data_IF_536197494272
#
_entry.id   IF_536197494272
#
_cell.length_a   1.000
_cell.length_b   1.000
_cell.length_c   1.000
_cell.angle_alpha   90.00
_cell.angle_beta   90.00
_cell.angle_gamma   90.00
#
_symmetry.space_group_name_H-M   'P 1'
#
loop_
_entity.id
_entity.type
_entity.pdbx_description
1 polymer ?
#
# COMPACT_ATOMS: atom_id res chain seq x y z
N UNK A 1 15.30 71.46 -35.51
CA UNK A 1 17.17 71.55 -35.62
C UNK A 1 17.88 72.35 -34.80
N UNK A 2 19.17 71.68 -34.45
CA UNK A 2 19.71 72.88 -33.42
C UNK A 2 19.65 73.75 -32.90
N UNK A 3 19.90 73.85 -31.62
CA UNK A 3 21.32 73.80 -30.72
C UNK A 3 21.89 75.14 -30.39
N UNK A 4 21.73 75.61 -29.37
CA UNK A 4 23.64 75.39 -28.37
C UNK A 4 23.48 75.66 -26.87
N UNK A 5 23.83 74.78 -25.37
CA UNK A 5 24.58 75.09 -24.80
C UNK A 5 25.10 76.60 -24.47
N UNK A 6 25.90 76.24 -22.92
CA UNK A 6 25.76 75.56 -21.80
C UNK A 6 26.50 75.79 -20.96
N UNK A 7 26.60 75.59 -19.81
CA UNK A 7 26.73 75.94 -17.99
C UNK A 7 28.11 76.19 -18.12
N UNK A 8 28.38 76.76 -16.82
CA UNK A 8 29.50 77.40 -15.87
C UNK A 8 29.69 76.41 -14.41
N UNK A 9 31.08 76.68 -14.20
CA UNK A 9 31.82 76.22 -13.05
C UNK A 9 31.79 76.73 -12.11
N UNK A 10 32.07 76.13 -10.87
CA UNK A 10 32.91 76.11 -9.70
C UNK A 10 32.99 74.92 -8.60
N UNK A 11 34.12 74.84 -8.13
CA UNK A 11 34.12 73.57 -7.01
C UNK A 11 33.73 73.75 -5.83
N UNK A 12 33.62 72.61 -4.81
CA UNK A 12 33.94 72.48 -3.27
C UNK A 12 34.22 71.05 -2.91
N UNK A 13 34.90 71.51 -1.67
CA UNK A 13 35.32 70.91 -0.61
C UNK A 13 34.96 68.77 -0.47
N UNK A 14 36.15 68.09 -0.20
CA UNK A 14 35.89 66.70 0.01
C UNK A 14 35.08 66.61 1.57
N UNK A 15 33.96 65.72 1.53
CA UNK A 15 33.45 65.10 2.99
C UNK A 15 33.35 64.09 2.97
N UNK A 16 34.04 63.12 3.85
CA UNK A 16 33.97 61.26 4.07
C UNK A 16 32.90 61.49 4.72
N UNK A 17 32.15 60.09 3.73
CA UNK A 17 30.63 59.81 4.11
C UNK A 17 30.81 58.20 4.62
N UNK A 18 30.40 57.88 5.70
CA UNK A 18 30.08 56.96 6.33
C UNK A 18 28.78 55.95 5.46
N UNK A 19 29.00 55.28 5.18
CA UNK A 19 28.04 53.91 4.90
C UNK A 19 28.12 53.25 5.37
N UNK A 20 26.59 53.25 6.20
CA UNK A 20 26.07 51.97 7.44
C UNK A 20 25.60 51.05 6.77
N UNK A 21 26.24 49.97 6.03
CA UNK A 21 26.17 49.19 5.62
C UNK A 21 25.03 47.85 7.06
N UNK A 22 23.46 48.30 6.18
CA UNK A 22 22.40 47.48 7.24
C UNK A 22 22.68 45.96 6.74
N UNK A 23 23.19 45.39 8.09
CA UNK A 23 22.71 43.51 7.96
C UNK A 23 21.57 43.51 8.22
N UNK A 24 20.96 43.42 6.66
CA UNK A 24 19.68 42.52 6.79
C UNK A 24 19.80 41.30 6.64
N UNK A 25 19.84 40.21 8.21
CA UNK A 25 19.49 39.16 8.52
C UNK A 25 18.09 38.83 8.28
N UNK A 26 18.09 38.28 7.12
CA UNK A 26 17.46 37.57 6.54
C UNK A 26 17.30 35.93 7.15
N UNK A 27 16.65 36.00 8.56
CA UNK A 27 16.40 34.08 9.03
C UNK A 27 15.34 33.73 7.32
N UNK A 28 16.18 32.86 7.00
CA UNK A 28 15.78 32.08 6.12
C UNK A 28 14.88 30.93 6.91
N UNK A 29 13.95 30.46 7.07
CA UNK A 29 13.08 30.13 7.69
C UNK A 29 13.44 28.69 6.55
N UNK A 30 14.70 27.90 7.21
CA UNK A 30 14.78 26.86 5.87
C UNK A 30 13.10 26.25 6.83
N UNK A 31 12.30 25.94 5.36
CA UNK A 31 10.85 25.23 5.28
C UNK A 31 11.37 23.49 5.43
N UNK A 32 11.24 23.49 6.41
CA UNK A 32 11.10 21.90 7.02
C UNK A 32 10.21 21.08 6.12
N UNK A 33 10.69 20.41 5.42
CA UNK A 33 9.82 19.50 4.24
C UNK A 33 9.64 18.57 5.47
N UNK A 34 8.81 18.79 5.95
CA UNK A 34 8.12 17.86 6.64
C UNK A 34 7.87 15.98 5.98
N UNK A 35 8.87 15.65 7.24
CA UNK A 35 9.40 14.22 6.45
C UNK A 35 8.39 13.26 7.10
N UNK A 36 7.35 12.86 6.06
CA UNK A 36 5.96 11.58 6.27
C UNK A 36 6.43 10.39 7.24
N UNK A 37 6.15 10.16 7.97
CA UNK A 37 5.90 8.89 8.88
C UNK A 37 6.23 7.88 8.03
N UNK A 38 4.39 8.03 7.05
CA UNK A 38 4.23 7.05 6.61
C UNK A 38 4.23 7.09 5.14
N UNK A 39 4.99 7.29 4.18
CA UNK A 39 5.66 6.97 3.08
C UNK A 39 4.86 5.84 2.22
N UNK A 40 4.04 5.92 1.56
CA UNK A 40 2.99 4.73 0.99
C UNK A 40 4.09 4.22 -0.08
N UNK A 41 4.96 3.12 -0.20
CA UNK A 41 5.67 2.46 -1.43
C UNK A 41 4.69 2.52 -2.45
N UNK A 42 5.13 2.70 -3.83
CA UNK A 42 4.36 2.50 -5.10
C UNK A 42 4.21 1.11 -4.91
N UNK A 43 3.06 0.72 -5.87
CA UNK A 43 2.90 -0.62 -6.24
C UNK A 43 3.49 -1.45 -7.50
N UNK A 44 4.28 -0.73 -7.83
CA UNK A 44 5.49 -0.82 -9.09
C UNK A 44 4.57 -1.34 -10.13
N UNK A 45 3.62 -1.36 -10.23
CA UNK A 45 2.52 -1.69 -11.51
C UNK A 45 3.22 -1.11 -13.14
N UNK A 46 3.77 -1.58 -13.67
CA UNK A 46 4.05 -0.85 -15.25
C UNK A 46 3.44 -0.85 -16.47
N UNK A 47 2.06 -1.58 -16.11
CA UNK A 47 1.48 -1.99 -17.40
C UNK A 47 -0.02 -1.52 -17.05
N UNK A 48 -1.18 -0.93 -17.95
CA UNK A 48 -2.43 -0.75 -18.48
C UNK A 48 -2.83 -2.11 -18.65
N UNK A 49 -4.15 -2.20 -18.31
CA UNK A 49 -5.07 -3.37 -18.50
C UNK A 49 -6.38 -2.90 -19.68
N UNK A 50 -7.07 -3.58 -20.61
CA UNK A 50 -8.66 -2.87 -20.78
C UNK A 50 -9.31 -3.78 -20.20
N UNK A 51 -9.11 -4.46 -19.37
CA UNK A 51 -10.04 -5.34 -18.28
C UNK A 51 -10.26 -6.59 -19.14
N UNK A 52 -9.19 -7.16 -19.82
CA UNK A 52 -9.11 -8.21 -20.90
C UNK A 52 -7.60 -9.25 -20.70
N UNK A 53 -7.08 -8.15 -21.45
CA UNK A 53 -5.79 -8.11 -21.48
C UNK A 53 -4.73 -7.42 -21.10
N UNK A 54 -3.37 -7.73 -20.78
CA UNK A 54 -2.86 -6.41 -20.48
C UNK A 54 -2.40 -5.33 -21.96
N UNK A 55 -2.30 -4.07 -21.93
CA UNK A 55 -1.72 -3.65 -23.06
C UNK A 55 -0.51 -2.91 -23.03
N UNK A 56 0.45 -2.28 -24.45
CA UNK A 56 1.23 -2.40 -24.81
C UNK A 56 1.75 -1.40 -24.48
N UNK A 57 1.03 -0.37 -24.46
CA UNK A 57 0.78 1.23 -24.45
C UNK A 57 -0.61 1.63 -23.41
N UNK A 58 -0.58 2.53 -22.20
CA UNK A 58 -1.64 2.77 -21.37
C UNK A 58 -1.89 4.06 -22.20
N UNK A 59 -3.48 3.96 -22.19
CA UNK A 59 -4.36 4.99 -22.67
C UNK A 59 -4.19 6.55 -22.32
N UNK A 60 -4.25 7.45 -23.22
CA UNK A 60 -4.00 9.01 -23.07
C UNK A 60 -5.05 9.68 -22.11
N UNK A 61 -4.94 10.69 -21.49
CA UNK A 61 -5.69 11.78 -20.57
C UNK A 61 -7.20 11.88 -22.05
N UNK A 62 -8.01 11.48 -21.60
CA UNK A 62 -9.22 12.11 -22.49
C UNK A 62 -9.95 10.29 -23.23
N UNK A 63 -9.18 9.32 -23.08
CA UNK A 63 -9.33 8.31 -23.57
C UNK A 63 -9.89 7.09 -22.41
N UNK A 64 -10.92 6.54 -22.77
CA UNK A 64 -11.76 4.74 -22.10
C UNK A 64 -10.36 4.54 -21.13
N UNK A 65 -11.09 4.17 -19.88
CA UNK A 65 -9.55 3.36 -19.35
C UNK A 65 -8.54 4.05 -18.88
N UNK A 66 -8.36 5.68 -19.15
CA UNK A 66 -7.07 6.52 -18.27
C UNK A 66 -7.50 6.13 -16.37
N UNK A 67 -6.51 6.57 -15.83
CA UNK A 67 -6.70 6.80 -14.75
C UNK A 67 -5.67 5.27 -14.05
N UNK A 68 -5.39 4.37 -14.59
CA UNK A 68 -4.86 3.29 -13.96
C UNK A 68 -3.69 3.39 -13.00
N UNK A 69 -3.47 2.56 -12.46
CA UNK A 69 -2.07 2.74 -11.07
C UNK A 69 -1.17 3.21 -11.88
N UNK A 70 -0.77 2.40 -13.36
CA UNK A 70 0.67 2.26 -13.96
C UNK A 70 1.00 3.82 -14.85
N UNK A 71 -0.04 4.60 -14.25
CA UNK A 71 -0.19 5.90 -15.11
C UNK A 71 0.45 7.17 -13.94
N UNK A 72 0.13 6.76 -12.97
CA UNK A 72 0.51 7.54 -11.70
C UNK A 72 1.95 6.93 -11.34
N UNK A 73 3.11 7.71 -10.39
CA UNK A 73 3.96 7.33 -10.07
C UNK A 73 3.95 8.04 -8.97
N UNK A 74 4.28 7.18 -7.83
CA UNK A 74 4.16 6.87 -6.01
C UNK A 74 6.00 7.12 -5.68
N UNK A 75 6.08 6.55 -4.37
CA UNK A 75 7.61 6.58 -3.93
C UNK A 75 8.04 5.54 -4.43
N UNK A 76 8.58 4.72 -6.14
CA UNK A 76 8.84 4.25 -6.42
C UNK A 76 9.95 2.93 -5.34
N UNK A 77 10.05 1.65 -5.21
CA UNK A 77 10.28 0.98 -4.22
C UNK A 77 11.60 0.80 -4.29
N UNK A 78 12.88 0.90 -3.54
CA UNK A 78 14.03 1.27 -2.99
C UNK A 78 14.36 0.83 -1.79
N UNK A 79 15.66 -0.02 -2.82
CA UNK A 79 16.21 -0.95 -1.04
C UNK A 79 17.76 -0.90 -1.44
N UNK A 80 18.40 -1.42 -0.39
CA UNK A 80 19.86 -1.33 -0.23
C UNK A 80 20.13 -2.79 0.68
N UNK A 81 20.59 -3.18 0.47
CA UNK A 81 21.21 -4.64 0.35
C UNK A 81 22.87 -3.72 1.30
N UNK A 82 22.87 -4.45 2.83
CA UNK A 82 24.08 -3.86 3.45
C UNK A 82 25.20 -4.98 3.65
N UNK A 83 25.05 -5.75 2.61
CA UNK A 83 26.12 -7.19 3.04
C UNK A 83 26.30 -7.34 4.41
N UNK A 84 25.31 -7.52 5.53
CA UNK A 84 25.52 -8.51 6.53
C UNK A 84 24.11 -8.89 7.06
N UNK A 85 23.58 -9.63 6.05
CA UNK A 85 22.29 -10.17 6.07
C UNK A 85 20.82 -9.06 6.21
N UNK A 86 21.11 -7.93 6.22
CA UNK A 86 19.90 -6.62 6.20
C UNK A 86 19.84 -5.96 4.93
N UNK A 87 18.56 -5.84 4.82
CA UNK A 87 17.75 -5.01 3.60
C UNK A 87 17.79 -3.50 4.34
N UNK A 88 18.03 -2.22 3.51
CA UNK A 88 16.95 -1.13 4.15
C UNK A 88 16.33 -0.78 3.26
N UNK A 89 14.73 -0.18 3.39
CA UNK A 89 14.11 0.03 2.48
C UNK A 89 13.99 1.76 2.74
N UNK A 90 14.54 2.11 1.73
CA UNK A 90 14.27 3.46 1.61
C UNK A 90 13.36 4.96 1.52
N UNK A 91 12.46 3.93 1.40
CA UNK A 91 10.97 4.30 0.88
C UNK A 91 10.41 4.63 2.50
N UNK A 92 10.27 3.33 3.21
CA UNK A 92 9.59 3.59 4.67
C UNK A 92 10.37 3.51 5.74
N UNK A 93 11.80 3.80 5.45
CA UNK A 93 13.08 4.10 7.00
C UNK A 93 12.80 2.63 7.59
N UNK A 94 12.25 1.50 6.77
CA UNK A 94 12.46 0.22 8.07
C UNK A 94 13.65 -0.48 7.33
N UNK A 95 14.01 -1.57 8.63
CA UNK A 95 15.14 -2.80 7.95
C UNK A 95 14.59 -3.99 7.85
N UNK A 96 14.99 -5.13 7.26
CA UNK A 96 14.30 -6.13 7.32
C UNK A 96 15.62 -7.10 7.51
N UNK A 97 15.10 -8.48 7.73
CA UNK A 97 16.01 -9.34 8.21
C UNK A 97 15.92 -9.80 6.59
N UNK A 98 17.16 -10.09 5.73
CA UNK A 98 17.06 -10.25 4.34
C UNK A 98 16.55 -12.36 4.17
N UNK A 99 17.28 -12.45 4.57
CA UNK A 99 16.70 -14.64 5.13
C UNK A 99 15.57 -14.74 5.26
N UNK A 100 15.48 -15.79 4.55
CA UNK A 100 13.54 -16.71 5.80
C UNK A 100 14.29 -17.89 5.65
N UNK A 101 15.40 -18.43 5.58
CA UNK A 101 16.27 -19.29 5.96
C UNK A 101 16.15 -19.35 7.37
N UNK A 102 15.29 -20.20 8.18
CA UNK A 102 15.11 -19.80 9.22
C UNK A 102 16.45 -21.00 10.73
N UNK A 103 16.01 -22.31 10.01
CA UNK A 103 17.28 -23.13 10.65
C UNK A 103 18.75 -22.61 9.90
N UNK A 104 19.60 -22.08 9.28
CA UNK A 104 20.63 -21.83 8.46
C UNK A 104 21.29 -23.12 7.75
N UNK A 105 21.03 -23.84 7.21
CA UNK A 105 21.12 -24.60 6.41
C UNK A 105 20.90 -24.72 4.87
N UNK A 106 20.84 -23.36 4.57
CA UNK A 106 21.27 -22.91 2.91
C UNK A 106 20.02 -23.07 2.25
N UNK A 107 18.71 -23.42 2.45
CA UNK A 107 17.65 -23.73 1.60
C UNK A 107 16.71 -23.69 2.46
N UNK A 108 15.62 -23.10 1.71
CA UNK A 108 14.11 -23.01 2.09
C UNK A 108 12.97 -23.58 2.20
N UNK A 109 12.53 -24.65 2.57
CA UNK A 109 11.72 -25.13 2.60
C UNK A 109 10.61 -25.46 4.12
N UNK A 110 9.26 -26.66 3.53
CA UNK A 110 8.80 -26.15 4.64
C UNK A 110 8.93 -26.13 6.28
N UNK A 111 10.65 -26.81 6.33
CA UNK A 111 11.17 -26.80 7.40
C UNK A 111 11.20 -25.32 8.40
N UNK A 112 11.03 -24.58 7.57
CA UNK A 112 11.93 -22.90 7.62
C UNK A 112 10.27 -21.99 8.44
N UNK A 113 9.13 -22.59 7.79
CA UNK A 113 7.84 -22.29 8.52
C UNK A 113 7.60 -22.39 10.10
N UNK A 114 7.43 -21.51 10.42
CA UNK A 114 6.79 -21.57 11.95
C UNK A 114 5.48 -21.29 12.19
N UNK A 115 5.08 -21.90 13.17
CA UNK A 115 3.46 -21.61 13.99
C UNK A 115 3.82 -19.72 14.55
N UNK A 116 2.31 -19.00 14.45
CA UNK A 116 2.64 -18.03 15.37
C UNK A 116 3.30 -17.92 16.52
N UNK A 117 3.45 -18.46 17.42
CA UNK A 117 3.87 -18.35 18.74
C UNK A 117 5.64 -19.28 18.71
N UNK A 118 5.65 -20.11 18.05
CA UNK A 118 7.53 -20.24 17.12
C UNK A 118 7.81 -19.22 16.55
N UNK A 119 7.13 -18.16 15.86
CA UNK A 119 7.43 -17.29 14.85
C UNK A 119 7.54 -15.91 16.03
N UNK A 120 6.71 -15.63 17.23
CA UNK A 120 7.15 -15.21 17.94
C UNK A 120 8.34 -15.09 18.94
N UNK A 121 9.04 -16.28 19.30
CA UNK A 121 9.58 -17.23 20.04
C UNK A 121 11.16 -16.49 19.20
N UNK A 122 10.80 -16.76 17.91
CA UNK A 122 11.92 -17.19 16.92
C UNK A 122 12.56 -15.55 16.73
N UNK A 123 11.71 -14.49 16.59
CA UNK A 123 12.10 -13.04 16.48
C UNK A 123 12.44 -12.54 17.94
N UNK A 124 11.79 -12.80 18.94
CA UNK A 124 12.29 -12.27 20.44
C UNK A 124 13.75 -12.48 20.44
N UNK A 125 14.69 -13.66 20.20
CA UNK A 125 16.28 -14.11 20.13
C UNK A 125 16.69 -13.96 18.75
N UNK A 126 16.58 -13.30 17.57
CA UNK A 126 16.81 -12.81 16.13
C UNK A 126 18.16 -11.94 16.39
N UNK A 127 19.47 -12.13 16.22
CA UNK A 127 20.39 -11.35 16.45
C UNK A 127 21.20 -11.08 14.78
N UNK A 128 20.46 -10.77 13.75
CA UNK A 128 21.56 -10.55 12.67
C UNK A 128 21.98 -9.05 12.71
N UNK A 129 23.00 -9.33 11.76
CA UNK A 129 23.82 -7.95 11.55
C UNK A 129 24.06 -7.22 13.09
N UNK A 130 24.07 -7.94 14.84
CA UNK A 130 24.38 -7.18 15.83
C UNK A 130 23.00 -6.41 16.42
N UNK A 131 21.76 -6.45 15.79
CA UNK A 131 20.69 -5.79 15.98
C UNK A 131 19.86 -7.09 16.87
N UNK A 132 19.44 -6.52 17.92
CA UNK A 132 18.22 -7.62 18.84
C UNK A 132 16.88 -7.00 18.98
N UNK A 133 16.83 -5.73 18.19
CA UNK A 133 15.05 -5.30 18.35
C UNK A 133 14.25 -6.02 17.27
N UNK A 134 14.35 -6.68 16.78
CA UNK A 134 13.87 -7.54 15.86
C UNK A 134 12.30 -7.97 16.26
N UNK A 135 11.46 -7.36 15.24
CA UNK A 135 10.00 -7.48 15.34
C UNK A 135 8.99 -8.03 14.03
N UNK A 136 8.03 -8.67 14.36
CA UNK A 136 7.44 -9.39 13.39
C UNK A 136 6.51 -7.93 12.77
N UNK A 137 6.74 -7.74 11.36
CA UNK A 137 5.96 -6.93 10.58
C UNK A 137 4.53 -6.16 11.23
N UNK A 138 3.72 -5.74 11.18
CA UNK A 138 2.56 -5.06 10.86
C UNK A 138 1.85 -5.83 9.66
N UNK A 139 0.79 -6.13 9.00
CA UNK A 139 0.60 -6.22 7.64
C UNK A 139 0.45 -4.96 6.78
N UNK A 140 0.29 -4.00 7.52
CA UNK A 140 0.78 -2.64 6.42
C UNK A 140 3.03 -2.77 6.08
N UNK A 141 3.41 -3.15 6.93
CA UNK A 141 5.06 -3.00 6.75
C UNK A 141 4.77 -4.14 5.70
N UNK A 142 4.30 -5.20 5.76
CA UNK A 142 4.64 -6.57 4.97
C UNK A 142 3.87 -6.31 4.00
N UNK A 143 2.83 -5.89 3.82
CA UNK A 143 2.04 -5.41 1.95
C UNK A 143 2.85 -4.18 1.33
N UNK A 144 3.43 -3.28 2.41
CA UNK A 144 4.81 -2.67 1.33
C UNK A 144 5.61 -3.19 0.47
N UNK A 145 5.94 -4.09 1.20
CA UNK A 145 7.00 -5.18 -0.22
C UNK A 145 6.36 -5.86 -1.22
N UNK A 146 4.97 -5.65 -1.43
CA UNK A 146 4.22 -6.00 -2.56
C UNK A 146 4.71 -5.77 -3.57
N UNK A 147 4.89 -5.97 -4.99
CA UNK A 147 5.06 -5.77 -6.63
C UNK A 147 3.50 -6.00 -7.15
N UNK A 148 2.71 -4.87 -7.36
CA UNK A 148 1.83 -5.80 -8.70
C UNK A 148 1.68 -5.50 -9.83
N UNK A 149 3.40 -5.76 -10.19
CA UNK A 149 3.64 -6.47 -11.53
C UNK A 149 3.78 -8.30 -11.47
N UNK A 150 3.47 -8.45 -10.16
CA UNK A 150 3.70 -10.00 -10.15
C UNK A 150 2.85 -10.95 -11.00
N UNK A 151 2.96 -12.29 -10.85
CA UNK A 151 2.06 -12.65 -11.71
C UNK A 151 1.23 -14.22 -10.52
N UNK A 152 -0.04 -14.29 -10.38
CA UNK A 152 -0.44 -14.98 -9.99
C UNK A 152 -0.67 -16.51 -10.51
N UNK A 153 -0.43 -17.48 -10.07
CA UNK A 153 -0.28 -18.53 -10.57
C UNK A 153 -1.77 -19.51 -10.28
N UNK A 154 -2.45 -18.63 -9.46
CA UNK A 154 -3.77 -19.53 -9.02
C UNK A 154 -4.61 -19.99 -10.01
N UNK A 155 -5.22 -20.91 -9.81
CA UNK A 155 -6.09 -21.91 -10.80
C UNK A 155 -5.05 -23.00 -11.62
N UNK A 156 -3.74 -22.09 -11.93
CA UNK A 156 -3.16 -23.52 -12.72
C UNK A 156 -3.26 -24.61 -11.68
N UNK A 157 -3.39 -26.17 -12.75
CA UNK A 157 -3.35 -26.92 -12.26
C UNK A 157 -2.12 -28.07 -13.03
N UNK A 158 -1.95 -29.34 -12.32
CA UNK A 158 -0.87 -30.05 -13.10
C UNK A 158 0.40 -29.83 -13.03
N UNK A 159 1.53 -30.92 -13.38
CA UNK A 159 2.87 -30.71 -13.27
C UNK A 159 3.16 -29.84 -14.61
N UNK A 160 3.94 -28.86 -14.54
CA UNK A 160 4.72 -28.17 -15.47
C UNK A 160 6.01 -27.31 -14.98
N UNK A 161 6.78 -26.30 -15.71
CA UNK A 161 7.70 -25.64 -15.75
C UNK A 161 6.89 -24.18 -16.09
N UNK A 162 6.68 -23.30 -14.79
CA UNK A 162 6.39 -21.83 -14.96
C UNK A 162 7.28 -20.98 -14.60
N UNK A 163 7.31 -19.90 -15.77
CA UNK A 163 8.24 -18.95 -15.20
C UNK A 163 7.17 -17.92 -14.60
N UNK A 164 6.98 -17.97 -13.02
CA UNK A 164 6.28 -16.90 -12.57
C UNK A 164 7.09 -15.70 -11.96
N UNK A 165 6.48 -14.56 -12.28
CA UNK A 165 7.20 -13.32 -11.74
C UNK A 165 6.54 -13.19 -9.92
N UNK A 166 7.03 -13.29 -9.22
CA UNK A 166 6.49 -13.18 -7.60
C UNK A 166 6.59 -11.95 -7.30
N UNK A 167 5.72 -11.24 -6.44
CA UNK A 167 4.84 -9.90 -6.12
C UNK A 167 5.88 -9.80 -5.07
N UNK A 168 7.27 -9.94 -5.28
CA UNK A 168 8.47 -9.33 -4.17
C UNK A 168 9.54 -9.11 -5.27
N UNK A 169 10.22 -8.24 -4.48
CA UNK A 169 11.25 -7.83 -5.24
C UNK A 169 12.78 -8.77 -4.44
N UNK A 170 12.51 -10.59 -5.15
CA UNK A 170 13.73 -11.43 -4.28
C UNK A 170 15.03 -11.45 -4.74
N UNK A 171 15.61 -10.43 -5.30
CA UNK A 171 17.04 -9.90 -5.67
C UNK A 171 17.24 -9.28 -3.81
N UNK A 172 16.19 -8.54 -3.08
CA UNK A 172 16.58 -8.17 -1.47
C UNK A 172 16.11 -9.08 -0.48
N UNK A 173 14.72 -9.08 -1.19
CA UNK A 173 14.11 -9.98 -0.22
C UNK A 173 14.43 -11.85 -0.19
N UNK A 174 14.52 -12.88 0.83
CA UNK A 174 14.23 -14.14 0.69
C UNK A 174 12.77 -14.17 0.53
N UNK A 175 12.98 -15.45 -0.68
CA UNK A 175 11.51 -15.72 -1.13
C UNK A 175 11.21 -17.39 -1.63
N UNK A 176 10.48 -17.91 -1.09
CA UNK A 176 10.30 -19.43 -2.13
C UNK A 176 8.96 -19.33 -2.16
N UNK A 177 7.93 -20.59 -2.68
CA UNK A 177 6.96 -20.84 -2.83
C UNK A 177 6.77 -21.77 -2.27
N UNK A 178 5.50 -22.71 -1.77
CA UNK A 178 5.47 -23.99 -0.91
C UNK A 178 6.03 -25.13 -1.67
N UNK A 179 6.54 -25.75 -0.71
CA UNK A 179 7.60 -26.51 -0.79
C UNK A 179 6.33 -28.40 -1.01
N UNK A 180 6.50 -28.44 -2.54
CA UNK A 180 5.32 -29.23 -2.84
C UNK A 180 6.30 -30.82 -2.60
N UNK A 181 7.59 -30.68 -2.54
CA UNK A 181 8.00 -32.28 -1.92
C UNK A 181 7.76 -32.41 -0.83
N UNK A 182 6.91 -31.61 -0.23
CA UNK A 182 6.82 -31.73 1.38
C UNK A 182 4.93 -32.24 1.19
N UNK A 183 4.62 -31.92 -0.12
CA UNK A 183 3.15 -31.80 -0.25
C UNK A 183 2.29 -30.62 -0.22
N UNK A 184 2.96 -29.51 -0.02
CA UNK A 184 2.29 -28.46 -0.04
C UNK A 184 1.95 -27.84 -2.25
N UNK A 185 0.99 -27.10 -1.82
CA UNK A 185 1.20 -26.30 -3.60
C UNK A 185 1.86 -25.15 -3.27
N UNK A 186 2.02 -24.74 -4.28
CA UNK A 186 2.62 -23.84 -4.82
C UNK A 186 2.54 -22.48 -4.50
N UNK A 187 0.84 -22.50 -4.40
CA UNK A 187 0.69 -20.99 -3.51
C UNK A 187 0.70 -21.05 -1.85
N UNK A 188 1.22 -22.14 -1.83
CA UNK A 188 1.32 -22.08 0.14
C UNK A 188 2.71 -21.54 0.57
N UNK A 189 2.68 -20.39 0.37
CA UNK A 189 3.76 -19.46 0.55
C UNK A 189 3.27 -18.08 1.23
N UNK A 190 2.82 -18.21 2.64
CA UNK A 190 2.15 -17.58 3.14
C UNK A 190 3.29 -16.84 3.98
N UNK A 191 3.37 -15.67 4.33
CA UNK A 191 4.42 -14.85 5.12
C UNK A 191 3.53 -13.96 6.37
N UNK A 192 4.46 -14.97 7.44
CA UNK A 192 3.48 -14.01 8.78
C UNK A 192 3.48 -12.19 9.49
N UNK A 193 2.44 -11.88 9.55
CA UNK A 193 2.06 -10.60 10.17
C UNK A 193 1.89 -11.12 11.31
N UNK A 194 2.56 -9.71 12.39
CA UNK A 194 1.44 -9.19 13.96
C UNK A 194 0.72 -9.11 13.75
N UNK A 195 0.25 -8.29 12.97
CA UNK A 195 -1.32 -8.10 12.92
C UNK A 195 -2.97 -9.18 12.87
N UNK A 196 -3.05 -9.45 14.34
CA UNK A 196 -4.25 -10.26 14.16
C UNK A 196 -5.92 -9.44 13.98
N UNK A 197 -6.65 -10.50 13.39
CA UNK A 197 -7.93 -9.96 13.04
C UNK A 197 -9.22 -9.93 14.44
N UNK A 198 -9.21 -9.18 14.67
CA UNK A 198 -9.95 -8.44 15.46
C UNK A 198 -11.33 -9.58 16.10
N UNK A 199 -11.65 -10.83 14.74
CA UNK A 199 -12.65 -11.73 15.17
C UNK A 199 -12.14 -12.42 14.65
N UNK A 200 -12.59 -14.14 14.36
CA UNK A 200 -13.11 -15.18 14.27
C UNK A 200 -13.00 -16.07 12.95
N UNK A 201 -12.06 -16.39 12.03
CA UNK A 201 -12.42 -17.07 10.81
C UNK A 201 -13.25 -18.28 10.92
N UNK A 202 -14.40 -18.50 10.18
CA UNK A 202 -15.09 -19.68 10.23
C UNK A 202 -15.81 -19.89 11.66
N UNK A 203 -15.91 -18.71 12.57
CA UNK A 203 -16.87 -18.81 13.45
C UNK A 203 -15.87 -19.60 14.89
N UNK A 204 -14.65 -19.65 14.87
CA UNK A 204 -14.34 -20.24 15.71
C UNK A 204 -12.56 -19.99 15.84
N UNK A 205 -11.86 -20.27 14.66
CA UNK A 205 -10.58 -19.66 14.26
C UNK A 205 -9.89 -18.29 14.80
N UNK A 206 -8.78 -18.47 15.75
CA UNK A 206 -8.33 -17.29 16.07
C UNK A 206 -7.04 -17.15 14.70
N UNK A 207 -7.34 -16.06 14.21
CA UNK A 207 -6.78 -15.44 12.67
C UNK A 207 -5.65 -14.14 12.98
N UNK A 208 -4.79 -14.49 12.12
CA UNK A 208 -4.01 -13.61 11.96
C UNK A 208 -3.82 -12.88 10.50
N UNK A 209 -3.63 -11.90 9.94
CA UNK A 209 -3.38 -11.54 8.61
C UNK A 209 -1.69 -12.15 7.93
N UNK A 210 -1.49 -12.66 7.10
CA UNK A 210 -0.58 -12.19 6.20
C UNK A 210 -0.77 -12.25 4.98
N UNK A 211 0.58 -12.12 3.88
CA UNK A 211 0.70 -12.20 2.77
C UNK A 211 1.29 -13.21 2.07
N UNK A 212 0.84 -12.89 0.51
CA UNK A 212 1.53 -14.54 0.17
C UNK A 212 1.68 -13.85 -1.21
N UNK A 213 3.02 -13.93 -1.11
CA UNK A 213 3.76 -13.23 -2.13
C UNK A 213 4.17 -13.81 -3.40
N UNK A 214 3.61 -14.99 -3.77
CA UNK A 214 2.81 -15.86 -4.66
C UNK A 214 2.03 -15.45 -5.07
N UNK A 215 0.49 -15.14 -4.59
CA UNK A 215 -0.40 -14.66 -5.31
C UNK A 215 -0.99 -13.21 -4.76
N UNK A 216 0.11 -12.85 -4.57
CA UNK A 216 -0.06 -11.42 -4.86
C UNK A 216 -1.48 -10.51 -3.76
N UNK A 217 -1.76 -11.53 -2.48
CA UNK A 217 -2.99 -11.04 -1.52
C UNK A 217 -2.84 -10.82 -0.27
N UNK A 218 -3.28 -10.30 0.57
CA UNK A 218 -3.37 -10.26 2.08
C UNK A 218 -4.58 -11.10 2.26
N UNK A 219 -4.39 -12.07 3.40
CA UNK A 219 -5.55 -12.85 3.53
C UNK A 219 -5.66 -12.95 4.88
N UNK A 220 -6.68 -13.49 5.68
CA UNK A 220 -6.91 -13.60 7.30
C UNK A 220 -6.50 -15.24 7.15
N UNK A 221 -5.28 -15.81 8.00
CA UNK A 221 -5.47 -16.92 8.01
C UNK A 221 -5.54 -17.51 9.45
N UNK A 222 -6.43 -18.80 9.61
CA UNK A 222 -6.89 -19.12 10.88
C UNK A 222 -4.95 -20.07 11.27
N UNK A 223 -5.15 -19.68 12.82
CA UNK A 223 -3.52 -20.27 13.57
C UNK A 223 -3.50 -21.53 13.71
N UNK A 224 -4.80 -22.27 13.41
CA UNK A 224 -4.82 -24.04 13.28
C UNK A 224 -5.05 -24.15 11.79
N UNK A 225 -4.61 -24.95 11.42
CA UNK A 225 -4.83 -25.96 10.56
C UNK A 225 -5.61 -26.64 10.23
N UNK A 226 -6.72 -26.72 9.20
CA UNK A 226 -8.02 -27.69 9.17
C UNK A 226 -7.66 -29.22 8.70
N UNK A 227 -6.44 -29.44 8.82
CA UNK A 227 -5.53 -30.73 8.89
C UNK A 227 -5.60 -31.24 10.12
N UNK A 228 -5.35 -30.45 11.33
CA UNK A 228 -4.91 -30.66 12.30
C UNK A 228 -4.03 -30.21 12.32
N UNK A 229 -3.23 -29.35 13.82
CA UNK A 229 -1.92 -28.89 14.18
C UNK A 229 -1.67 -27.50 13.65
N UNK A 230 -0.96 -27.00 14.14
CA UNK A 230 -0.81 -25.21 13.96
C UNK A 230 -0.44 -25.15 12.65
N UNK A 231 -0.97 -24.22 11.72
CA UNK A 231 -0.91 -23.24 10.43
C UNK A 231 0.76 -22.79 10.87
N UNK A 232 1.81 -23.14 9.75
CA UNK A 232 2.82 -22.58 10.32
C UNK A 232 3.12 -21.37 8.34
N UNK A 233 4.21 -20.76 8.69
CA UNK A 233 4.20 -19.20 8.11
C UNK A 233 5.93 -19.25 7.87
N UNK A 234 6.10 -18.80 6.38
CA UNK A 234 7.61 -18.32 6.53
C UNK A 234 7.79 -16.65 7.07
N UNK A 235 8.80 -16.12 7.51
CA UNK A 235 8.90 -14.98 8.53
C UNK A 235 10.03 -14.27 7.90
N UNK A 236 9.49 -13.14 7.82
CA UNK A 236 10.17 -11.88 7.70
C UNK A 236 10.62 -11.12 9.25
N UNK A 237 11.23 -10.83 8.99
CA UNK A 237 11.88 -9.73 10.53
C UNK A 237 11.81 -8.65 10.26
N UNK A 238 11.24 -7.22 10.84
CA UNK A 238 11.45 -5.90 10.19
C UNK A 238 11.94 -5.12 11.73
N UNK A 239 12.49 -4.04 11.51
CA UNK A 239 12.72 -2.68 12.34
C UNK A 239 13.08 -1.71 11.75
N UNK A 240 13.31 -1.03 12.61
CA UNK A 240 13.57 0.89 12.74
C UNK A 240 11.78 1.25 12.19
N UNK A 241 11.41 2.45 11.89
CA UNK A 241 10.29 3.29 11.41
C UNK A 241 9.08 2.63 12.19
N UNK A 242 8.78 2.97 13.73
CA UNK A 242 7.53 2.38 14.36
C UNK A 242 6.11 3.16 14.00
N UNK A 243 6.13 4.24 13.25
CA UNK A 243 5.32 4.98 13.21
C UNK A 243 4.54 4.53 11.42
N UNK A 244 5.19 3.59 10.88
CA UNK A 244 4.93 2.98 9.18
C UNK A 244 3.40 2.37 9.43
N UNK A 245 2.51 2.94 8.93
CA UNK A 245 1.23 2.51 8.55
C UNK A 245 0.11 2.69 10.14
N UNK A 246 0.80 4.33 10.76
CA UNK A 246 -0.24 4.67 11.51
C UNK A 246 -0.77 6.29 11.07
N UNK A 247 -1.39 6.46 10.48
CA UNK A 247 -2.45 7.52 9.88
C UNK A 247 -2.24 9.16 11.04
N UNK A 248 -2.19 9.88 10.01
CA UNK A 248 -2.90 11.30 11.50
C UNK A 248 -3.85 11.82 10.62
N UNK A 249 -4.85 11.59 10.71
CA UNK A 249 -6.51 11.94 9.63
C UNK A 249 -6.70 13.35 10.13
N UNK A 250 -7.18 14.42 9.45
CA UNK A 250 -7.89 15.61 9.90
C UNK A 250 -8.62 15.89 8.70
N UNK A 251 -9.77 16.32 9.58
CA UNK A 251 -11.25 16.77 9.22
C UNK A 251 -11.24 17.73 8.44
N UNK A 252 -11.69 18.04 7.20
CA UNK A 252 -11.43 19.39 6.36
C UNK A 252 -13.14 20.02 6.74
N UNK A 253 -13.77 21.11 6.63
CA UNK A 253 -14.66 21.17 6.07
C UNK A 253 -15.34 21.34 5.03
N UNK A 254 -14.75 20.65 3.93
CA UNK A 254 -14.97 20.86 2.84
C UNK A 254 -15.15 19.42 2.30
N UNK A 255 -15.69 18.35 2.86
CA UNK A 255 -16.00 17.13 2.52
C UNK A 255 -14.62 15.78 2.74
N UNK A 256 -13.52 16.41 2.79
CA UNK A 256 -12.50 15.73 2.87
C UNK A 256 -11.49 15.67 3.88
N UNK A 257 -10.59 14.44 3.72
CA UNK A 257 -9.81 14.73 5.28
C UNK A 257 -8.15 14.65 4.95
N UNK A 258 -7.23 15.13 5.15
CA UNK A 258 -6.24 15.06 4.97
C UNK A 258 -5.46 14.23 5.98
N UNK A 259 -4.77 12.88 5.53
CA UNK A 259 -3.63 12.16 6.35
C UNK A 259 -2.36 13.09 6.94
N UNK A 260 -1.84 13.31 7.32
CA UNK A 260 -0.58 14.15 7.59
C UNK A 260 0.81 13.36 7.64
N UNK A 261 0.23 11.52 8.15
CA UNK A 261 1.47 10.34 7.83
C UNK A 261 1.79 10.43 6.50
N UNK A 262 0.66 10.63 5.70
CA UNK A 262 0.86 10.18 4.11
C UNK A 262 1.13 11.03 2.97
N UNK A 263 0.39 12.38 3.59
CA UNK A 263 0.54 13.46 3.13
C UNK A 263 -0.51 13.64 1.50
N UNK A 264 -1.95 12.37 1.94
CA UNK A 264 -2.75 12.41 1.14
C UNK A 264 -3.88 12.87 1.41
N UNK A 265 -4.77 13.23 0.26
CA UNK A 265 -6.11 13.75 0.96
C UNK A 265 -7.49 13.19 0.45
N UNK A 266 -8.31 12.29 1.08
CA UNK A 266 -9.02 11.92 1.09
C UNK A 266 -10.49 12.52 1.00
N UNK A 267 -11.38 11.93 -0.28
CA UNK A 267 -12.89 12.53 0.00
C UNK A 267 -13.36 11.52 1.63
N UNK A 268 -14.19 12.02 2.26
CA UNK A 268 -14.94 11.47 3.61
C UNK A 268 -15.91 10.63 3.11
N UNK A 269 -16.67 11.00 2.09
CA UNK A 269 -17.80 10.02 1.70
C UNK A 269 -17.60 9.07 0.70
N UNK A 270 -18.23 8.01 0.71
CA UNK A 270 -18.32 6.94 -0.65
C UNK A 270 -18.88 7.26 -1.68
N UNK A 271 -19.11 6.60 -2.99
CA UNK A 271 -19.96 6.59 -4.31
C UNK A 271 -21.60 6.57 -4.01
N UNK A 272 -21.60 5.81 -2.49
CA UNK A 272 -23.09 5.20 -2.32
C UNK A 272 -23.94 4.04 -3.72
N UNK A 273 -22.85 4.95 -4.52
CA UNK A 273 -23.47 4.10 -5.96
C UNK A 273 -22.68 2.61 -6.08
N UNK A 274 -22.73 1.20 -7.09
CA UNK A 274 -21.89 0.56 -7.33
C UNK A 274 -21.27 1.04 -8.64
N UNK A 275 -19.93 0.70 -8.78
CA UNK A 275 -19.57 1.25 -10.41
C UNK A 275 -18.67 -0.02 -10.37
N UNK A 276 -18.68 -0.62 -12.48
CA UNK A 276 -17.43 -1.39 -12.64
C UNK A 276 -16.47 -0.18 -12.16
N UNK A 277 -15.35 -0.79 -12.71
CA UNK A 277 -13.69 -0.18 -12.40
C UNK A 277 -13.68 0.39 -13.37
N UNK A 278 -13.60 0.19 -14.16
CA UNK A 278 -13.93 1.21 -15.73
C UNK A 278 -14.70 2.91 -15.17
N UNK A 279 -16.00 2.92 -14.81
CA UNK A 279 -16.49 3.50 -14.36
C UNK A 279 -16.38 4.43 -12.68
N UNK A 280 -15.46 3.85 -11.91
CA UNK A 280 -14.90 3.89 -10.78
C UNK A 280 -13.24 5.04 -11.30
N UNK A 281 -12.73 4.87 -12.45
CA UNK A 281 -11.61 5.78 -12.96
C UNK A 281 -12.35 6.56 -13.33
N UNK A 282 -13.43 6.68 -14.64
CA UNK A 282 -13.85 7.89 -14.97
C UNK A 282 -14.78 9.41 -13.88
N UNK A 283 -15.45 8.32 -12.77
CA UNK A 283 -15.61 9.15 -11.76
C UNK A 283 -14.80 9.99 -11.27
N UNK A 284 -13.83 9.20 -10.78
CA UNK A 284 -12.76 10.29 -9.91
C UNK A 284 -12.20 11.15 -10.55
N UNK A 285 -12.26 10.93 -11.76
CA UNK A 285 -11.31 11.73 -12.66
C UNK A 285 -12.46 13.39 -13.09
N UNK A 286 -13.35 12.93 -12.76
CA UNK A 286 -14.89 14.11 -13.10
C UNK A 286 -14.84 14.32 -11.76
N UNK A 287 -14.60 14.24 -10.71
CA UNK A 287 -15.13 14.31 -9.60
C UNK A 287 -14.28 16.06 -9.09
N UNK A 288 -15.56 17.34 -9.18
CA UNK A 288 -15.02 18.31 -8.92
C UNK A 288 -15.43 18.69 -7.03
N UNK A 289 -14.56 18.31 -6.54
CA UNK A 289 -14.67 18.57 -5.02
C UNK A 289 -13.63 19.52 -4.25
N UNK A 290 -13.81 19.97 -3.04
CA UNK A 290 -13.81 21.53 -2.62
C UNK A 290 -12.64 22.13 -3.49
N UNK A 291 -13.41 22.44 -4.46
CA UNK A 291 -12.05 23.43 -5.60
C UNK A 291 -11.20 22.58 -6.14
N UNK A 292 -11.30 21.35 -6.49
CA UNK A 292 -10.41 20.51 -6.89
C UNK A 292 -11.03 19.26 -8.05
N UNK A 293 -10.36 19.18 -9.16
CA UNK A 293 -10.50 18.59 -10.17
C UNK A 293 -9.43 17.70 -10.40
N UNK A 294 -8.12 17.07 -9.36
CA UNK A 294 -7.58 16.27 -9.85
C UNK A 294 -7.41 14.59 -8.84
N UNK A 295 -8.83 14.33 -9.11
CA UNK A 295 -9.07 13.28 -7.88
C UNK A 295 -8.75 12.31 -8.44
N UNK A 296 -8.50 10.78 -8.38
CA UNK A 296 -8.17 9.80 -8.76
C UNK A 296 -8.60 8.45 -7.77
N UNK A 297 -8.65 7.74 -8.48
CA UNK A 297 -8.94 6.35 -7.56
C UNK A 297 -7.63 6.07 -7.14
N UNK A 298 -7.29 5.23 -5.83
CA UNK A 298 -6.32 4.78 -5.12
C UNK A 298 -5.83 3.51 -5.74
N UNK A 299 -4.34 3.54 -5.45
CA UNK A 299 -3.82 2.73 -5.78
C UNK A 299 -3.98 1.69 -4.50
N UNK A 300 -3.81 0.42 -4.72
CA UNK A 300 -3.97 -0.63 -3.84
C UNK A 300 -3.44 -0.72 -2.54
N UNK A 301 -1.97 -0.02 -2.54
CA UNK A 301 -1.62 0.43 -1.75
C UNK A 301 -1.72 1.47 -0.54
N UNK A 302 -2.17 2.43 -1.30
CA UNK A 302 -2.79 4.08 -0.39
C UNK A 302 -4.28 3.51 -0.23
N UNK A 303 -5.04 2.61 -1.08
CA UNK A 303 -6.64 2.27 -0.38
C UNK A 303 -6.40 1.17 1.38
N UNK A 304 -5.47 0.56 0.96
CA UNK A 304 -4.89 -0.14 2.36
C UNK A 304 -4.56 0.39 3.59
N UNK A 305 -3.68 1.28 3.02
CA UNK A 305 -3.52 2.19 4.01
C UNK A 305 -4.16 2.99 4.87
N UNK A 306 -5.86 2.90 4.58
CA UNK A 306 -6.53 3.34 5.55
C UNK A 306 -7.31 2.33 6.03
N UNK A 307 -7.01 1.01 5.81
CA UNK A 307 -7.88 0.45 6.85
C UNK A 307 -7.63 0.52 8.19
N UNK A 308 -8.60 0.21 9.06
CA UNK A 308 -7.99 0.20 10.64
C UNK A 308 -8.41 -1.28 10.93
N UNK A 309 -7.29 -2.25 10.77
CA UNK A 309 -7.20 -3.24 11.26
C UNK A 309 -7.87 -3.88 12.74
N UNK A 310 -7.86 -2.94 13.52
CA UNK A 310 -8.79 -2.87 14.94
C UNK A 310 -10.11 -2.94 15.00
N UNK A 311 -10.67 -2.91 13.74
CA UNK A 311 -12.24 -2.72 13.80
C UNK A 311 -12.98 -3.83 12.64
N UNK A 312 -14.30 -4.29 13.04
CA UNK A 312 -14.66 -5.23 12.17
C UNK A 312 -16.08 -5.11 12.04
N UNK A 313 -17.20 -5.74 11.29
CA UNK A 313 -18.65 -5.67 11.29
C UNK A 313 -19.32 -6.27 12.59
N UNK A 314 -18.02 -7.47 12.75
CA UNK A 314 -18.04 -8.29 14.00
C UNK A 314 -18.41 -7.41 15.33
N UNK A 315 -17.49 -7.28 15.32
CA UNK A 315 -16.34 -6.34 16.99
C UNK A 315 -16.87 -5.08 17.38
N UNK A 316 -17.02 -3.95 16.10
CA UNK A 316 -17.26 -2.98 16.43
C UNK A 316 -18.46 -2.29 15.95
N UNK A 317 -18.82 -3.30 15.21
CA UNK A 317 -20.20 -3.09 14.21
C UNK A 317 -20.38 -1.88 13.09
N UNK A 318 -19.02 -1.36 13.02
CA UNK A 318 -18.45 -0.92 12.04
C UNK A 318 -18.02 -1.02 10.51
N UNK A 319 -17.23 -0.41 9.78
CA UNK A 319 -16.30 -0.70 8.64
C UNK A 319 -15.40 -0.81 9.39
N UNK A 320 -14.27 -1.77 8.94
CA UNK A 320 -12.42 -1.75 9.01
C UNK A 320 -11.95 -0.03 8.67
N UNK A 321 -12.40 0.90 8.69
CA UNK A 321 -11.89 2.23 8.64
C UNK A 321 -12.48 3.29 10.00
N UNK A 322 -11.83 4.32 10.00
CA UNK A 322 -11.84 5.11 11.08
C UNK A 322 -12.86 6.06 10.63
N UNK A 323 -13.69 6.47 12.03
CA UNK A 323 -14.98 6.94 12.04
C UNK A 323 -14.91 8.71 11.16
N UNK A 324 -14.01 9.06 10.82
CA UNK A 324 -13.66 10.05 10.28
C UNK A 324 -14.62 10.34 9.11
N UNK A 325 -14.37 8.61 8.18
CA UNK A 325 -14.74 8.47 7.27
C UNK A 325 -16.12 7.94 6.78
N UNK A 326 -17.02 8.37 6.00
CA UNK A 326 -18.75 7.90 6.26
C UNK A 326 -18.69 6.55 4.64
N UNK A 327 -18.43 5.74 5.40
CA UNK A 327 -18.76 4.27 4.52
C UNK A 327 -20.33 3.88 4.49
N UNK A 328 -20.88 3.96 3.44
CA UNK A 328 -22.38 3.61 3.23
C UNK A 328 -22.74 2.21 3.65
N UNK A 329 -23.86 1.82 4.12
CA UNK A 329 -24.06 0.37 4.25
C UNK A 329 -24.71 -0.19 3.41
N UNK A 330 -24.49 -1.45 3.24
CA UNK A 330 -25.00 -2.17 1.86
C UNK A 330 -25.70 -3.48 2.54
N UNK A 331 -26.73 -4.33 2.26
CA UNK A 331 -27.02 -5.51 2.46
C UNK A 331 -26.03 -6.55 1.46
N UNK A 332 -25.15 -7.77 2.19
CA UNK A 332 -24.58 -8.43 1.43
C UNK A 332 -25.01 -9.64 0.98
N UNK A 333 -24.36 -10.62 0.27
CA UNK A 333 -24.88 -11.40 -0.03
C UNK A 333 -25.75 -12.77 0.82
N UNK A 334 -25.75 -12.45 2.09
CA UNK A 334 -26.37 -13.47 3.00
C UNK A 334 -27.60 -12.95 3.38
N UNK A 335 -27.95 -11.34 3.10
CA UNK A 335 -29.12 -10.61 3.72
C UNK A 335 -28.64 -9.97 4.78
N UNK A 336 -27.04 -9.97 5.07
CA UNK A 336 -27.36 -8.59 6.46
C UNK A 336 -26.74 -7.68 5.90
N UNK A 337 -26.57 -6.50 7.31
CA UNK A 337 -26.15 -5.15 7.01
C UNK A 337 -24.73 -5.47 7.37
N UNK A 338 -23.95 -4.79 5.82
CA UNK A 338 -22.21 -4.76 5.72
C UNK A 338 -22.34 -3.58 5.47
N UNK A 339 -20.84 -3.58 4.96
CA UNK A 339 -20.13 -2.24 3.90
C UNK A 339 -19.63 -2.90 3.55
N UNK A 340 -19.16 -2.16 2.12
CA UNK A 340 -18.51 -2.57 0.81
C UNK A 340 -17.23 -2.90 0.19
N UNK A 341 -17.25 -3.73 -0.74
CA UNK A 341 -15.45 -3.13 -1.16
C UNK A 341 -15.32 -2.32 -1.66
N UNK A 342 -14.24 -1.72 -2.02
CA UNK A 342 -13.85 -0.67 -2.53
C UNK A 342 -12.42 -0.82 -3.58
N UNK A 343 -12.46 -0.12 -4.85
CA UNK A 343 -11.89 -0.36 -5.90
C UNK A 343 -10.45 0.12 -6.10
N UNK A 344 -9.47 -0.37 -6.10
CA UNK A 344 -8.28 0.40 -6.18
C UNK A 344 -7.87 0.34 -8.08
N UNK A 345 -7.29 1.45 -8.16
CA UNK A 345 -6.76 2.06 -9.62
C UNK A 345 -5.87 0.25 -10.17
N UNK A 346 -5.41 -0.26 -9.39
CA UNK A 346 -4.38 -1.54 -9.33
C UNK A 346 -4.93 -2.90 -9.97
N UNK A 347 -4.17 -3.00 -10.87
CA UNK A 347 -4.71 -4.27 -11.42
C UNK A 347 -4.01 -5.08 -11.01
N UNK A 348 -4.70 -6.84 -11.70
CA UNK A 348 -3.90 -7.54 -10.55
C UNK A 348 -4.11 -9.03 -11.68
N UNK A 349 -2.53 -9.36 -12.57
CA UNK A 349 -2.20 -10.17 -13.37
C UNK A 349 -2.44 -11.59 -12.71
N UNK A 350 -3.35 -12.58 -13.41
CA UNK A 350 -2.81 -13.64 -13.54
C UNK A 350 -2.72 -14.32 -14.00
N UNK A 351 -2.11 -15.95 -14.43
CA UNK A 351 -1.28 -16.49 -15.87
C UNK A 351 -2.43 -16.93 -16.91
N UNK A 352 -3.73 -16.84 -16.35
CA UNK A 352 -4.85 -17.25 -17.51
C UNK A 352 -5.06 -16.24 -18.44
N UNK A 353 -5.23 -15.08 -17.42
CA UNK A 353 -5.99 -13.57 -17.92
C UNK A 353 -5.43 -12.40 -16.72
N UNK A 354 -6.10 -11.10 -17.71
CA UNK A 354 -5.55 -10.30 -17.21
C UNK A 354 -7.23 -9.07 -16.43
N UNK A 355 -8.20 -9.74 -16.32
CA UNK A 355 -9.43 -9.09 -15.88
C UNK A 355 -9.22 -9.07 -14.86
N UNK A 356 -8.74 -8.75 -13.69
CA UNK A 356 -8.76 -9.01 -12.12
C UNK A 356 -8.15 -7.48 -12.33
N UNK A 357 -8.68 -6.78 -11.26
CA UNK A 357 -8.60 -5.48 -10.53
C UNK A 357 -8.62 -5.57 -8.76
N UNK A 358 -7.00 -5.07 -8.41
CA UNK A 358 -7.51 -4.72 -6.59
C UNK A 358 -8.44 -4.35 -6.38
N UNK A 359 -8.55 -4.61 -5.06
CA UNK A 359 -9.49 -3.56 -4.48
C UNK A 359 -9.52 -3.82 -2.73
N UNK A 360 -10.47 -3.43 -1.88
CA UNK A 360 -9.98 -3.50 -0.11
C UNK A 360 -11.31 -3.84 0.23
N UNK A 361 -11.51 -4.72 1.17
CA UNK A 361 -12.38 -5.09 1.90
C UNK A 361 -12.46 -4.26 3.38
N UNK A 362 -13.99 -3.49 3.55
CA UNK A 362 -13.54 -3.17 4.81
C UNK A 362 -15.08 -3.38 5.10
N UNK A 363 -15.99 -4.18 4.65
CA UNK A 363 -16.88 -5.07 5.47
C UNK A 363 -16.71 -6.35 5.40
N UNK A 364 -17.60 -7.45 5.73
CA UNK A 364 -17.55 -8.67 5.74
C UNK A 364 -17.03 -9.13 4.27
N UNK A 365 -16.07 -9.89 4.37
CA UNK A 365 -15.85 -10.49 2.89
C UNK A 365 -16.27 -12.06 3.19
N UNK A 366 -17.35 -12.92 2.46
CA UNK A 366 -17.77 -13.70 2.33
C UNK A 366 -17.57 -14.72 1.18
N UNK A 367 -17.77 -16.08 1.55
CA UNK A 367 -17.13 -17.13 0.87
C UNK A 367 -18.38 -17.97 0.88
N UNK A 368 -18.70 -18.65 -0.51
CA UNK A 368 -19.50 -20.36 -0.29
C UNK A 368 -18.90 -21.41 -0.29
N UNK A 369 -18.54 -22.16 0.37
CA UNK A 369 -17.93 -23.51 0.53
C UNK A 369 -19.34 -24.21 0.43
N UNK A 370 -19.54 -25.07 -0.67
CA UNK A 370 -20.30 -25.89 -1.83
C UNK A 370 -20.23 -26.93 -1.19
N UNK A 371 -18.75 -27.40 -0.35
CA UNK A 371 -19.34 -29.11 0.04
C UNK A 371 -19.73 -29.35 1.57
N UNK A 372 -19.97 -28.23 1.91
CA UNK A 372 -20.32 -28.85 3.62
C UNK A 372 -21.79 -27.99 3.56
N UNK A 373 -22.76 -27.36 3.05
CA UNK A 373 -23.82 -26.80 3.03
C UNK A 373 -23.76 -25.43 3.90
N UNK A 374 -22.82 -24.87 4.35
CA UNK A 374 -22.53 -23.71 5.44
C UNK A 374 -21.85 -22.68 4.51
N UNK A 375 -23.12 -21.42 5.00
CA UNK A 375 -22.19 -20.25 4.55
C UNK A 375 -21.00 -19.67 5.36
N UNK A 376 -20.18 -19.72 5.15
CA UNK A 376 -18.94 -18.77 5.71
C UNK A 376 -18.42 -17.34 5.57
N UNK A 377 -17.50 -16.59 6.59
CA UNK A 377 -16.67 -15.67 6.16
C UNK A 377 -15.80 -16.39 5.47
N UNK A 378 -15.34 -16.60 4.31
CA UNK A 378 -13.74 -16.65 4.27
C UNK A 378 -13.47 -15.34 3.39
N UNK A 379 -12.54 -15.48 3.08
CA UNK A 379 -11.84 -14.15 2.46
C UNK A 379 -11.49 -14.78 1.09
N UNK A 380 -11.95 -14.90 0.33
CA UNK A 380 -12.80 -15.25 -1.01
C UNK A 380 -13.33 -14.47 -1.66
N UNK A 381 -12.50 -13.83 -2.90
CA UNK A 381 -13.91 -13.33 -3.92
C UNK A 381 -14.34 -14.44 -5.01
N UNK A 382 -15.46 -14.35 -4.95
CA UNK A 382 -16.19 -14.35 -6.49
C UNK A 382 -16.94 -13.27 -6.81
N UNK A 383 -17.04 -13.32 -7.88
CA UNK A 383 -17.40 -11.75 -9.06
C UNK A 383 -18.79 -11.27 -8.12
N UNK A 384 -18.41 -9.73 -7.95
CA UNK A 384 -19.34 -8.92 -7.07
C UNK A 384 -18.91 -7.88 -7.90
N UNK A 385 -19.89 -6.93 -7.86
CA UNK A 385 -19.89 -5.18 -7.92
C UNK A 385 -19.36 -4.81 -6.72
N UNK A 386 -18.16 -3.55 -6.97
CA UNK A 386 -17.58 -2.77 -5.80
C UNK A 386 -18.35 -1.84 -5.75
N UNK A 387 -17.90 -0.94 -4.51
CA UNK A 387 -17.64 0.44 -4.77
C UNK A 387 -16.49 0.98 -4.65
N UNK A 388 -15.94 1.94 -4.41
CA UNK A 388 -14.65 3.19 -4.45
C UNK A 388 -14.65 4.10 -3.15
N UNK A 389 -13.33 4.75 -2.44
CA UNK A 389 -12.89 5.60 -2.13
C UNK A 389 -11.68 6.05 -3.09
N UNK A 390 -11.75 7.49 -2.67
CA UNK A 390 -10.94 8.43 -3.24
C UNK A 390 -9.53 8.68 -2.67
N UNK A 391 -8.45 9.01 -3.33
CA UNK A 391 -6.99 9.82 -3.13
C UNK A 391 -6.27 10.71 -4.01
N UNK A 392 -5.71 11.77 -3.28
CA UNK A 392 -4.83 12.54 -3.91
C UNK A 392 -3.44 12.64 -3.78
N UNK A 393 -2.46 12.70 -3.84
CA UNK A 393 -1.04 13.04 -3.36
C UNK A 393 -0.70 14.29 -3.62
N UNK A 394 -0.31 15.28 -2.55
CA UNK A 394 0.25 16.99 -2.44
C UNK A 394 1.71 16.54 -3.03
N UNK A 395 1.43 17.30 -4.73
CA UNK A 395 2.54 17.57 -5.28
C UNK A 395 3.24 19.48 -4.67
N UNK A 396 4.25 19.66 -4.36
CA UNK A 396 4.71 20.70 -3.98
C UNK A 396 5.04 21.31 -4.98
N UNK A 397 4.17 21.95 -5.51
CA UNK A 397 3.94 23.02 -6.55
C UNK A 397 5.30 24.32 -6.07
N UNK A 398 6.33 23.90 -6.70
CA UNK A 398 7.44 25.04 -6.66
C UNK A 398 7.66 25.81 -7.65
N UNK A 399 6.69 26.77 -7.78
CA UNK A 399 6.21 27.94 -8.67
C UNK A 399 6.92 28.74 -8.63
N UNK A 400 8.23 28.87 -9.46
CA UNK A 400 9.64 29.85 -9.44
C UNK A 400 8.50 30.80 -10.78
N UNK A 401 7.91 31.86 -10.33
CA UNK A 401 7.27 33.26 -10.55
C UNK A 401 8.79 34.14 -10.44
N UNK A 402 9.01 34.01 -11.92
CA UNK A 402 9.86 34.62 -12.43
C UNK A 402 9.05 35.82 -13.35
N UNK A 403 8.55 36.84 -12.49
CA UNK A 403 8.80 38.16 -13.71
C UNK A 403 9.40 39.15 -13.05
N UNK A 404 10.64 39.67 -13.42
CA UNK A 404 10.74 40.70 -14.42
C UNK A 404 11.35 40.78 -15.26
#
# INVERSE_FOLDING_TARGET
>A
MNSDNRRQFFPKLSTLAFVLLGTFCFTGQASSSESLSYKIVDTGQSACSDASTQLSTCPVQGEYGFGQDAQYQGYAPSYTANNDGTVSDNVTGLMWAASIDTNGDGKVTAADKMSYDQAVSYIANLNTAGFSDWRLPTIKELYSLILFDGEDPSGIKGPGSYSIRPFIDHRYFGFESGDMASGERLIDAQYLSSTQYVSKTMGKDDTVFGVNFIDGRIKGYGMQSPRGGDKTFYILAVRGNSDYGVNQFVANSNGTVHDEATGLIWQTADSVTSLDWNGALEYCKNLDLAGRQDWRLPNVKELQSIVDYSRSPATSNSPSLDPIFNASQITNEGGELDYPNYWSSTTHMNLKNAKNASYVAFGRSMGTCVTTGWTYTVLVLKEVTLRWIMVKAIHKVTGLRGMR
#
